data_IF_087804780452
#
_entry.id   IF_087804780452
#
_cell.length_a   1.000
_cell.length_b   1.000
_cell.length_c   1.000
_cell.angle_alpha   90.00
_cell.angle_beta   90.00
_cell.angle_gamma   90.00
#
_symmetry.space_group_name_H-M   'P 1'
#
loop_
_entity.id
_entity.type
_entity.pdbx_description
1 polymer ?
#
# COMPACT_ATOMS: atom_id res chain seq x y z
N UNK A 1 -26.98 -7.54 -6.80
CA UNK A 1 -25.87 -7.59 -6.33
C UNK A 1 -25.02 -7.41 -7.63
N UNK A 2 -24.61 -6.07 -7.21
CA UNK A 2 -23.68 -5.40 -8.17
C UNK A 2 -22.57 -5.86 -8.31
N UNK A 3 -21.55 -6.03 -9.07
CA UNK A 3 -19.95 -6.29 -8.89
C UNK A 3 -19.34 -5.04 -8.70
N UNK A 4 -19.37 -4.11 -7.78
CA UNK A 4 -18.69 -2.67 -8.12
C UNK A 4 -17.07 -3.54 -7.03
N UNK A 5 -16.11 -3.15 -8.01
CA UNK A 5 -14.46 -3.20 -8.00
C UNK A 5 -14.35 -1.76 -7.17
N UNK A 6 -13.93 -1.81 -5.59
CA UNK A 6 -13.57 -1.15 -5.05
C UNK A 6 -11.62 -1.14 -5.30
N UNK A 7 -11.77 -0.09 -6.65
CA UNK A 7 -10.32 0.04 -6.47
C UNK A 7 -10.14 1.13 -6.69
N UNK A 8 -9.40 1.90 -5.29
CA UNK A 8 -8.97 3.49 -5.76
C UNK A 8 -7.60 3.52 -6.11
N UNK A 9 -6.80 4.32 -7.22
CA UNK A 9 -5.56 4.27 -7.63
C UNK A 9 -4.91 5.14 -7.07
N UNK A 10 -3.50 5.24 -6.61
CA UNK A 10 -2.74 6.84 -6.03
C UNK A 10 -1.56 6.32 -6.95
N UNK A 11 -0.50 7.30 -7.52
CA UNK A 11 0.33 7.84 -7.25
C UNK A 11 1.22 7.96 -6.40
N UNK A 12 2.60 6.74 -5.91
CA UNK A 12 3.19 7.45 -5.36
C UNK A 12 5.01 7.95 -6.12
N UNK A 13 5.75 8.60 -4.91
CA UNK A 13 6.95 8.42 -5.84
C UNK A 13 7.73 7.05 -5.56
N UNK A 14 9.04 7.06 -6.32
CA UNK A 14 9.52 5.30 -6.41
C UNK A 14 9.95 5.03 -4.64
N UNK A 15 9.84 3.39 -4.87
CA UNK A 15 10.46 3.00 -3.72
C UNK A 15 11.96 2.43 -3.60
N UNK A 16 12.41 2.80 -2.55
CA UNK A 16 13.92 2.47 -2.35
C UNK A 16 14.01 0.98 -1.58
N UNK A 17 13.54 0.69 -0.39
CA UNK A 17 13.18 -0.06 0.48
C UNK A 17 12.03 -0.24 0.91
N UNK A 18 12.11 -1.28 2.28
CA UNK A 18 10.83 -2.03 2.79
C UNK A 18 10.26 -0.67 3.83
N UNK A 19 11.11 -0.04 4.49
CA UNK A 19 10.69 1.11 5.19
C UNK A 19 10.03 1.95 4.56
N UNK A 20 10.72 2.85 3.11
CA UNK A 20 10.33 3.95 2.47
C UNK A 20 8.94 3.46 1.83
N UNK A 21 8.39 2.03 1.54
CA UNK A 21 7.51 1.59 1.12
C UNK A 21 6.64 1.87 2.39
N UNK A 22 6.92 1.62 3.73
CA UNK A 22 5.66 1.54 4.56
C UNK A 22 5.19 3.17 4.36
N UNK A 23 6.36 3.95 5.10
CA UNK A 23 6.38 5.37 5.57
C UNK A 23 5.19 6.10 4.07
N UNK A 24 5.56 5.74 2.50
CA UNK A 24 5.18 6.19 1.35
C UNK A 24 3.56 5.51 1.35
N UNK A 25 3.36 4.48 1.95
CA UNK A 25 2.37 3.93 1.55
C UNK A 25 0.94 4.54 2.69
N UNK A 26 1.77 4.51 4.04
CA UNK A 26 0.54 5.19 5.01
C UNK A 26 0.45 6.80 4.36
N UNK A 27 1.28 7.86 3.96
CA UNK A 27 1.38 9.01 3.25
C UNK A 27 0.04 9.13 2.76
N UNK A 28 0.46 7.97 1.44
CA UNK A 28 -0.50 7.78 -0.12
C UNK A 28 -2.51 7.52 0.82
N UNK A 29 -2.31 6.59 2.09
CA UNK A 29 -3.61 5.94 2.30
C UNK A 29 -3.92 7.35 3.35
N UNK A 30 -3.30 7.81 3.94
CA UNK A 30 -4.33 8.85 4.73
C UNK A 30 -4.79 10.16 3.56
N UNK A 31 -4.32 10.16 2.89
CA UNK A 31 -4.27 11.35 1.92
C UNK A 31 -5.64 11.33 0.69
N UNK A 32 -6.25 9.78 0.63
CA UNK A 32 -7.39 9.54 0.07
C UNK A 32 -8.56 9.73 0.81
N UNK A 33 -8.00 10.26 2.03
CA UNK A 33 -9.78 10.49 3.14
C UNK A 33 -10.47 9.08 3.21
N UNK A 34 -10.19 7.49 2.51
CA UNK A 34 -11.13 6.62 2.86
C UNK A 34 -10.39 5.94 3.99
N UNK A 35 -9.42 6.29 4.59
CA UNK A 35 -8.98 6.02 6.22
C UNK A 35 -8.44 6.83 6.68
N UNK A 36 -8.23 6.57 7.96
CA UNK A 36 -8.07 7.21 9.22
C UNK A 36 -7.12 7.08 10.24
N UNK A 37 -6.39 7.74 10.79
CA UNK A 37 -5.66 7.45 12.36
C UNK A 37 -6.09 6.39 13.14
N UNK A 38 -5.22 5.27 13.46
CA UNK A 38 -5.79 4.41 14.23
C UNK A 38 -6.08 2.74 13.39
N UNK A 39 -6.54 3.49 12.26
CA UNK A 39 -6.88 1.59 10.90
C UNK A 39 -5.95 1.04 11.29
N UNK A 40 -6.08 -0.34 10.58
CA UNK A 40 -5.11 -0.82 10.05
C UNK A 40 -5.48 -1.50 8.40
N UNK A 41 -4.39 -1.11 7.89
CA UNK A 41 -4.00 -1.89 6.57
C UNK A 41 -3.37 -2.49 6.43
N UNK A 42 -3.47 -3.24 5.44
CA UNK A 42 -2.08 -4.09 4.86
C UNK A 42 -1.73 -4.01 3.59
N UNK A 43 -0.31 -3.78 3.46
CA UNK A 43 0.40 -3.60 2.29
C UNK A 43 1.21 -4.83 1.90
N UNK A 44 0.73 -4.85 0.52
CA UNK A 44 1.62 -6.10 -0.24
C UNK A 44 2.75 -5.52 -1.60
N UNK A 45 3.77 -6.12 -1.21
CA UNK A 45 4.71 -5.90 -2.47
C UNK A 45 5.76 -7.60 -2.61
N UNK A 46 6.44 -7.01 -3.47
CA UNK A 46 7.61 -8.40 -3.80
C UNK A 46 8.92 -7.24 -3.55
N UNK A 47 9.70 -8.28 -3.07
CA UNK A 47 10.77 -7.74 -2.31
C UNK A 47 12.00 -8.88 -2.89
N UNK A 48 12.97 -8.71 -4.05
CA UNK A 48 13.67 -7.22 -4.36
C UNK A 48 12.34 -6.31 -5.29
N UNK A 49 12.09 -5.30 -5.03
CA UNK A 49 11.53 -4.74 -6.09
C UNK A 49 11.89 -4.51 -7.23
N UNK A 50 10.79 -4.49 -8.38
CA UNK A 50 10.84 -4.22 -9.82
C UNK A 50 10.60 -5.51 -10.26
N UNK A 51 11.10 -6.65 -9.67
CA UNK A 51 10.75 -8.08 -10.36
C UNK A 51 9.66 -8.49 -10.77
N UNK A 52 8.79 -8.54 -11.76
CA UNK A 52 7.73 -9.24 -11.78
C UNK A 52 6.94 -10.82 -11.56
N UNK A 53 6.18 -11.11 -10.06
CA UNK A 53 5.39 -12.25 -10.47
C UNK A 53 6.32 -12.58 -8.70
N UNK A 54 7.24 -11.46 -8.08
CA UNK A 54 7.79 -12.23 -6.69
C UNK A 54 7.38 -11.62 -5.61
N UNK A 55 5.53 -11.36 -5.66
CA UNK A 55 5.26 -10.44 -4.60
C UNK A 55 5.03 -11.73 -3.56
N UNK A 56 5.69 -11.55 -1.99
CA UNK A 56 5.95 -12.35 -1.36
C UNK A 56 6.00 -11.52 -0.04
N UNK A 57 5.65 -10.00 -0.20
CA UNK A 57 5.75 -9.41 1.09
C UNK A 57 4.22 -9.16 1.25
N UNK A 58 3.73 -9.43 2.81
CA UNK A 58 2.75 -8.91 3.46
C UNK A 58 2.80 -8.43 4.83
N UNK A 59 2.44 -7.42 5.20
CA UNK A 59 2.64 -6.08 5.82
C UNK A 59 1.15 -6.06 6.93
N UNK A 60 0.66 -6.12 7.88
CA UNK A 60 -0.31 -5.17 8.65
C UNK A 60 0.54 -4.22 9.30
N UNK A 61 0.15 -2.68 8.90
CA UNK A 61 0.58 -1.89 9.17
C UNK A 61 -0.77 -1.29 10.22
N UNK A 62 -0.54 -0.23 11.03
CA UNK A 62 -1.49 0.84 11.73
C UNK A 62 -1.11 1.95 11.64
N UNK A 63 -1.95 2.54 10.71
CA UNK A 63 -2.25 4.21 10.72
C UNK A 63 -2.15 5.32 11.53
#
# INVERSE_FOLDING_TARGET
MSPTSYAYCSISEELENTDDMIEKSRKVALATGLVEKGDKIIITAGIPFKIPGTTNLLKVETL
#
